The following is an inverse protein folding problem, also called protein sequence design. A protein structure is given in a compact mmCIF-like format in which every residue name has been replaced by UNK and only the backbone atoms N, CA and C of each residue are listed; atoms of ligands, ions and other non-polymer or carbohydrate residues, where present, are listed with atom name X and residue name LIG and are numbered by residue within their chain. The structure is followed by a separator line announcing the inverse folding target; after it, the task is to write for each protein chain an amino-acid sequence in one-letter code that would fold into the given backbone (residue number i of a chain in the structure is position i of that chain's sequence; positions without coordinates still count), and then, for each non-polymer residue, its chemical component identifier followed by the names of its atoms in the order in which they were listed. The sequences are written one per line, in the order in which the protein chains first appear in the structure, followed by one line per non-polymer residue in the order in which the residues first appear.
data_IF_341328234300
#
_entry.id   IF_341328234300
#
_cell.length_a   1.000
_cell.length_b   1.000
_cell.length_c   1.000
_cell.angle_alpha   90.00
_cell.angle_beta   90.00
_cell.angle_gamma   90.00
#
_symmetry.space_group_name_H-M   'P 1'
#
loop_
_entity.id
_entity.type
_entity.pdbx_description
1 polymer ?
#
# COMPACT_ATOMS: atom_id res chain seq x y z
N UNK A 1 -21.60 33.69 7.58
CA UNK A 1 -21.31 32.75 7.13
C UNK A 1 -21.43 31.56 8.71
N UNK A 2 -22.75 30.74 8.83
CA UNK A 2 -22.72 29.96 9.96
C UNK A 2 -21.88 29.00 9.81
N UNK A 3 -21.94 28.34 11.17
CA UNK A 3 -21.08 26.93 11.16
C UNK A 3 -21.16 25.53 10.35
N UNK A 4 -22.59 25.85 10.11
CA UNK A 4 -23.24 24.60 9.43
C UNK A 4 -22.77 24.94 7.63
N UNK A 5 -23.12 26.35 7.23
CA UNK A 5 -22.68 26.32 5.93
C UNK A 5 -20.57 26.20 5.66
N UNK A 6 -20.06 26.45 6.96
CA UNK A 6 -18.50 26.31 6.41
C UNK A 6 -18.09 25.24 7.02
N UNK A 7 -19.52 23.97 7.40
CA UNK A 7 -18.90 23.00 7.39
C UNK A 7 -19.28 22.46 5.69
N UNK A 8 -20.12 22.68 5.06
CA UNK A 8 -20.50 22.35 3.74
C UNK A 8 -19.24 22.69 2.81
N UNK A 9 -19.31 23.49 3.41
CA UNK A 9 -18.30 24.02 1.90
C UNK A 9 -16.57 23.40 2.48
N UNK A 10 -16.26 23.36 3.93
CA UNK A 10 -15.32 21.84 4.19
C UNK A 10 -15.08 20.55 3.06
N UNK A 11 -16.19 19.98 3.39
CA UNK A 11 -16.96 18.96 2.55
C UNK A 11 -16.99 18.88 0.74
N UNK A 12 -17.35 20.42 0.13
CA UNK A 12 -17.11 20.76 -0.71
C UNK A 12 -15.77 20.46 -1.37
N UNK A 13 -14.53 21.36 -0.38
CA UNK A 13 -13.56 21.16 -0.64
C UNK A 13 -12.82 19.88 -0.80
N UNK A 14 -13.42 18.76 0.09
CA UNK A 14 -13.06 17.80 0.21
C UNK A 14 -12.93 16.85 -0.90
N UNK A 15 -13.81 17.30 -1.34
CA UNK A 15 -14.83 16.32 -2.65
C UNK A 15 -13.62 16.70 -4.13
N UNK A 16 -13.51 18.12 -3.79
CA UNK A 16 -12.18 18.96 -4.80
C UNK A 16 -11.22 18.11 -5.16
N UNK A 17 -11.01 18.16 -3.66
CA UNK A 17 -9.31 17.47 -3.28
C UNK A 17 -9.08 16.48 -3.62
N UNK A 18 -10.12 14.97 -3.38
CA UNK A 18 -10.02 14.08 -3.99
C UNK A 18 -9.84 13.99 -5.57
N UNK A 19 -10.79 14.68 -6.48
CA UNK A 19 -10.97 15.02 -7.43
C UNK A 19 -9.79 15.08 -7.98
N UNK A 20 -9.19 16.31 -7.60
CA UNK A 20 -7.87 16.60 -8.10
C UNK A 20 -6.79 16.13 -7.60
N UNK A 21 -6.59 15.05 -6.76
CA UNK A 21 -5.76 14.27 -6.40
C UNK A 21 -5.70 12.83 -7.66
N UNK A 22 -7.05 12.64 -7.99
CA UNK A 22 -7.28 11.75 -8.71
C UNK A 22 -6.53 12.07 -10.40
N UNK A 23 -6.82 12.99 -10.57
CA UNK A 23 -6.47 13.96 -12.22
C UNK A 23 -4.89 14.17 -12.01
N UNK A 24 -4.26 14.62 -10.71
CA UNK A 24 -3.12 14.35 -10.82
C UNK A 24 -1.96 13.12 -10.83
N UNK A 25 -2.68 12.09 -9.97
CA UNK A 25 -2.00 10.89 -10.31
C UNK A 25 -2.72 10.15 -12.21
N UNK A 26 -3.34 10.40 -12.43
CA UNK A 26 -4.02 10.55 -13.70
C UNK A 26 -2.79 10.76 -14.54
N UNK A 27 -2.42 12.19 -14.63
CA UNK A 27 -2.43 12.72 -15.63
C UNK A 27 -0.40 13.34 -15.18
N UNK A 28 0.32 13.02 -15.60
CA UNK A 28 1.91 12.99 -15.20
C UNK A 28 2.05 14.88 -15.39
N UNK A 29 1.70 15.62 -16.17
CA UNK A 29 1.35 16.94 -16.23
C UNK A 29 1.16 17.98 -15.16
N UNK A 30 0.29 17.96 -14.51
CA UNK A 30 -0.07 18.53 -13.62
C UNK A 30 0.15 19.24 -12.48
N UNK A 31 0.43 20.08 -12.41
CA UNK A 31 0.96 20.61 -10.52
C UNK A 31 -0.16 19.82 -9.28
N UNK A 32 0.50 19.72 -8.29
CA UNK A 32 -0.03 19.26 -7.34
C UNK A 32 -0.88 20.48 -6.79
N UNK A 33 -2.65 19.94 -5.94
CA UNK A 33 -3.08 21.11 -5.20
C UNK A 33 -2.62 21.19 -4.66
N UNK A 34 -1.94 22.36 -4.39
CA UNK A 34 -1.62 22.42 -3.17
C UNK A 34 -2.68 23.75 -2.09
N UNK A 35 -3.01 24.67 -3.42
CA UNK A 35 -4.16 25.33 -2.61
C UNK A 35 -4.99 24.91 -1.91
N UNK A 36 -5.94 23.89 -2.66
CA UNK A 36 -7.07 23.39 -1.82
C UNK A 36 -6.92 22.50 -0.82
N UNK A 37 -5.55 21.82 -0.64
CA UNK A 37 -4.91 21.46 0.90
C UNK A 37 -4.95 22.45 1.12
N UNK A 38 -4.35 23.29 1.20
CA UNK A 38 -4.24 24.27 2.25
C UNK A 38 -5.53 25.01 2.96
N UNK A 39 -6.91 24.94 1.69
CA UNK A 39 -7.84 25.79 2.16
C UNK A 39 -8.75 24.86 3.34
N UNK A 40 -8.07 23.54 2.93
CA UNK A 40 -8.99 22.28 3.59
C UNK A 40 -8.68 22.35 4.92
N UNK A 41 -7.06 22.52 4.89
CA UNK A 41 -6.09 22.94 6.87
C UNK A 41 -6.86 23.93 7.29
N UNK A 42 -6.83 24.86 6.75
CA UNK A 42 -7.60 26.37 6.97
C UNK A 42 -8.55 25.85 8.01
N UNK A 43 -9.64 25.41 7.30
CA UNK A 43 -11.01 25.59 7.71
C UNK A 43 -10.87 24.08 8.84
N UNK A 44 -10.33 22.80 8.61
CA UNK A 44 -9.93 22.02 9.67
C UNK A 44 -9.47 22.54 11.21
N UNK A 45 -8.34 23.50 10.89
CA UNK A 45 -7.75 24.29 11.98
C UNK A 45 -8.24 25.14 13.17
N UNK A 46 -9.41 25.94 11.80
CA UNK A 46 -10.79 26.79 12.38
C UNK A 46 -11.48 26.06 13.23
N UNK A 47 -11.82 24.84 12.99
CA UNK A 47 -13.39 24.37 13.49
C UNK A 47 -12.50 23.22 14.67
N UNK A 48 -11.39 22.44 15.05
CA UNK A 48 -10.27 22.28 15.91
C UNK A 48 -10.18 23.10 17.21
N UNK A 49 -9.58 25.11 16.74
CA UNK A 49 -9.78 25.90 17.75
C UNK A 49 -10.83 26.22 18.00
N UNK A 50 -11.86 25.89 17.45
CA UNK A 50 -13.27 26.50 17.82
C UNK A 50 -14.31 25.46 18.70
N UNK A 51 -13.41 24.40 19.03
CA UNK A 51 -14.24 23.02 19.33
C UNK A 51 -14.82 22.89 20.18
N UNK A 52 -14.75 24.01 20.86
CA UNK A 52 -16.24 24.58 22.15
C UNK A 52 -17.31 24.88 21.89
N UNK A 53 -17.40 25.73 20.81
CA UNK A 53 -18.54 25.97 20.33
C UNK A 53 -19.48 25.10 19.25
N UNK A 54 -18.83 24.14 18.93
CA UNK A 54 -19.26 23.28 18.16
C UNK A 54 -20.90 22.39 19.59
N UNK A 55 -22.26 22.03 18.10
CA UNK A 55 -22.62 21.30 18.86
C UNK A 55 -22.72 19.79 18.67
N UNK A 56 -23.40 18.73 19.63
CA UNK A 56 -23.29 17.79 19.47
C UNK A 56 -23.15 16.87 17.96
N UNK A 57 -24.19 17.30 17.53
CA UNK A 57 -24.13 16.97 15.91
C UNK A 57 -23.18 17.45 14.75
N UNK A 58 -22.94 18.86 15.25
CA UNK A 58 -22.04 19.46 14.48
C UNK A 58 -20.41 18.56 14.75
N UNK A 59 -19.90 18.47 15.69
CA UNK A 59 -19.02 17.84 16.05
C UNK A 59 -18.46 16.03 15.51
N UNK A 60 -20.34 15.63 15.41
CA UNK A 60 -19.79 14.02 14.93
C UNK A 60 -19.73 14.53 13.10
N UNK A 61 -19.95 14.96 13.07
CA UNK A 61 -19.86 15.79 10.95
C UNK A 61 -18.47 16.26 10.70
N UNK A 62 -17.85 16.86 11.73
CA UNK A 62 -16.69 17.35 12.10
C UNK A 62 -16.15 16.43 12.19
N UNK A 63 -15.97 15.41 13.07
CA UNK A 63 -14.79 14.20 13.35
C UNK A 63 -14.69 13.28 11.74
N UNK A 64 -16.32 13.21 10.75
CA UNK A 64 -16.23 12.19 9.67
C UNK A 64 -15.71 12.66 8.57
N UNK A 65 -15.74 14.26 8.55
CA UNK A 65 -14.91 14.94 7.67
C UNK A 65 -13.38 14.96 8.17
N UNK A 66 -12.85 15.24 8.97
CA UNK A 66 -11.52 14.95 9.47
C UNK A 66 -11.06 13.65 9.60
N UNK A 67 -11.34 12.45 9.35
CA UNK A 67 -11.41 10.92 9.15
C UNK A 67 -11.06 10.69 7.68
N UNK A 68 -11.98 11.73 7.13
CA UNK A 68 -12.11 11.37 5.59
C UNK A 68 -10.48 12.20 4.56
N UNK A 69 -10.27 12.93 5.59
CA UNK A 69 -9.41 13.96 5.54
C UNK A 69 -7.96 13.48 5.53
N UNK A 70 -7.60 12.67 6.75
CA UNK A 70 -6.66 11.75 7.00
C UNK A 70 -6.40 10.87 5.87
N UNK A 71 -7.17 10.17 5.73
CA UNK A 71 -7.57 8.97 4.68
C UNK A 71 -6.67 9.34 3.51
N UNK A 72 -7.26 11.01 2.91
CA UNK A 72 -7.10 11.40 1.46
C UNK A 72 -5.28 11.87 2.06
N UNK A 73 -5.18 12.47 2.80
CA UNK A 73 -3.84 12.81 3.39
C UNK A 73 -2.47 11.18 3.18
N UNK A 74 -3.21 10.13 3.86
CA UNK A 74 -2.68 9.50 3.50
C UNK A 74 -2.34 8.87 2.00
N UNK A 75 -3.33 8.56 1.66
CA UNK A 75 -3.52 8.33 -0.07
C UNK A 75 -2.72 9.23 -1.02
N UNK A 76 -2.62 10.31 -0.54
CA UNK A 76 -1.73 11.68 -1.49
C UNK A 76 -0.38 10.78 -1.16
N UNK A 77 0.27 11.11 0.21
CA UNK A 77 1.69 10.47 0.67
C UNK A 77 1.92 9.41 0.13
N UNK A 78 1.31 8.20 0.32
CA UNK A 78 1.42 6.76 -0.63
C UNK A 78 1.85 6.80 -2.41
N UNK A 79 1.11 7.76 -2.44
CA UNK A 79 0.74 7.57 -4.25
C UNK A 79 1.98 8.59 -4.38
N UNK A 80 2.57 9.56 -3.97
CA UNK A 80 3.11 10.76 -4.10
C UNK A 80 4.93 9.46 -4.36
N UNK A 81 4.81 9.19 -2.72
CA UNK A 81 5.92 8.31 -2.72
C UNK A 81 6.14 7.37 -4.24
N UNK A 82 5.34 6.03 -4.45
CA UNK A 82 5.01 5.59 -5.70
C UNK A 82 5.81 6.58 -7.00
N UNK A 83 5.26 7.67 -7.28
CA UNK A 83 5.85 8.67 -8.17
C UNK A 83 6.98 9.25 -8.20
N UNK A 84 7.67 8.94 -7.21
CA UNK A 84 9.18 9.61 -7.27
C UNK A 84 10.22 8.48 -7.25
N UNK A 85 9.86 7.18 -5.86
CA UNK A 85 10.66 6.21 -6.25
C UNK A 85 10.50 5.17 -7.06
N UNK A 86 9.25 4.89 -7.10
CA UNK A 86 9.02 4.01 -7.97
C UNK A 86 7.84 2.71 -7.40
N UNK A 87 7.18 1.68 -7.64
CA UNK A 87 6.84 1.15 -7.08
C UNK A 87 7.98 -0.59 -6.93
N UNK A 88 7.79 -0.18 -5.56
CA UNK A 88 9.08 -0.65 -4.58
C UNK A 88 8.36 -2.04 -3.98
N UNK A 89 7.22 -2.13 -3.28
CA UNK A 89 6.70 -2.98 -2.65
C UNK A 89 5.20 -3.30 -3.95
N UNK A 90 4.77 -4.89 -3.69
CA UNK A 90 3.77 -5.76 -4.18
C UNK A 90 2.52 -4.81 -3.66
N UNK A 91 2.69 -4.31 -2.60
CA UNK A 91 1.07 -3.82 -2.11
C UNK A 91 1.16 -1.93 -2.94
N UNK A 92 2.20 -1.74 -3.43
CA UNK A 92 2.70 -0.15 -3.65
C UNK A 92 1.58 -0.55 -5.39
N UNK A 93 1.60 -1.80 -5.27
CA UNK A 93 0.75 -2.21 -6.73
C UNK A 93 -0.26 -1.74 -6.91
N UNK A 94 -1.60 -2.31 -5.73
CA UNK A 94 -2.63 -1.83 -5.74
C UNK A 94 -3.34 -0.53 -5.49
N UNK A 95 -2.03 0.46 -5.69
CA UNK A 95 -2.33 1.64 -5.46
C UNK A 95 -2.04 2.61 -6.97
N UNK A 96 -2.42 1.57 -7.82
CA UNK A 96 -1.63 1.70 -9.35
C UNK A 96 -1.64 3.68 -9.47
N UNK A 97 -0.82 3.79 -9.79
CA UNK A 97 -0.25 5.19 -10.40
C UNK A 97 -0.31 5.16 -11.74
N UNK A 98 -0.87 5.76 -12.89
CA UNK A 98 -1.09 5.52 -14.26
C UNK A 98 0.78 5.99 -14.45
N UNK A 99 1.47 5.38 -15.25
CA UNK A 99 2.70 5.60 -16.12
C UNK A 99 3.91 5.48 -14.93
N UNK A 100 3.69 5.00 -14.02
CA UNK A 100 4.87 3.89 -13.65
C UNK A 100 4.37 2.69 -13.77
N UNK A 101 5.40 2.11 -14.15
CA UNK A 101 5.17 0.59 -14.63
C UNK A 101 5.70 -0.21 -13.69
N UNK A 102 5.36 -1.14 -13.28
CA UNK A 102 5.19 -2.43 -12.30
C UNK A 102 6.78 -3.13 -13.17
N UNK A 103 7.69 -2.75 -12.51
CA UNK A 103 9.31 -3.21 -13.09
C UNK A 103 9.35 -4.48 -12.55
N UNK A 104 8.64 -5.44 -13.65
CA UNK A 104 8.57 -6.88 -13.39
C UNK A 104 9.86 -7.92 -13.33
N UNK A 105 11.17 -7.18 -12.88
CA UNK A 105 12.11 -7.82 -12.39
C UNK A 105 12.39 -7.95 -11.37
N UNK A 106 11.12 -7.69 -10.28
CA UNK A 106 11.16 -8.29 -8.92
C UNK A 106 10.92 -9.45 -8.91
N UNK A 107 9.57 -9.87 -9.74
CA UNK A 107 9.07 -11.36 -9.77
C UNK A 107 10.37 -12.59 -10.07
N UNK A 108 11.30 -12.23 -10.74
CA UNK A 108 12.40 -13.05 -12.01
C UNK A 108 13.82 -13.30 -10.74
N UNK A 109 13.85 -13.41 -9.20
CA UNK A 109 14.42 -13.13 -8.70
C UNK A 109 14.86 -15.04 -8.07
N UNK A 110 14.10 -15.62 -7.92
CA UNK A 110 13.76 -16.93 -7.11
C UNK A 110 13.19 -17.97 -7.83
N UNK A 111 13.49 -18.32 -8.71
CA UNK A 111 13.32 -19.83 -9.54
C UNK A 111 14.21 -19.76 -10.22
N UNK A 112 15.65 -20.30 -9.38
CA UNK A 112 16.73 -21.01 -10.28
C UNK A 112 17.48 -21.41 -8.90
N UNK A 113 16.94 -22.18 -8.00
CA UNK A 113 18.11 -23.30 -7.78
C UNK A 113 16.96 -24.42 -7.37
N UNK A 114 16.92 -25.46 -8.38
CA UNK A 114 17.26 -27.19 -8.37
C UNK A 114 16.88 -27.96 -9.32
N UNK A 115 18.36 -27.88 -10.19
CA UNK A 115 17.64 -29.19 -11.28
C UNK A 115 18.32 -30.43 -10.39
N UNK A 116 17.50 -31.70 -9.68
CA UNK A 116 18.17 -32.70 -9.65
C UNK A 116 18.73 -33.52 -11.14
N UNK A 117 20.50 -33.41 -10.92
CA UNK A 117 20.94 -34.28 -11.88
C UNK A 117 19.92 -35.87 -12.46
N UNK A 118 19.85 -35.77 -13.44
CA UNK A 118 19.75 -37.51 -13.48
C UNK A 118 20.48 -38.08 -13.59
N UNK A 119 21.11 -39.36 -12.79
CA UNK A 119 21.91 -40.46 -13.12
C UNK A 119 20.87 -41.83 -13.52
N UNK A 120 21.22 -42.33 -14.25
CA UNK A 120 20.43 -43.34 -14.92
C UNK A 120 21.99 -44.73 -15.00
N UNK A 121 21.89 -45.63 -14.62
CA UNK A 121 22.10 -47.15 -14.60
C UNK A 121 21.82 -48.08 -13.70
N UNK A 122 20.63 -48.87 -13.88
CA UNK A 122 20.83 -49.78 -14.57
C UNK A 122 21.61 -51.15 -13.65
N UNK A 123 21.22 -52.43 -12.69
CA UNK A 123 20.55 -53.60 -13.19
C UNK A 123 21.96 -54.32 -12.92
N UNK A 124 21.37 -55.56 -12.13
CA UNK A 124 22.09 -56.95 -12.05
C UNK A 124 22.65 -56.99 -10.67
N UNK A 125 22.01 -58.07 -9.90
CA UNK A 125 22.08 -59.54 -9.49
C UNK A 125 23.50 -60.10 -8.66
N UNK A 126 23.23 -60.73 -7.39
CA UNK A 126 23.78 -61.64 -6.88
C UNK A 126 23.93 -61.91 -5.74
N UNK A 127 22.78 -62.52 -4.45
CA UNK A 127 22.97 -64.05 -4.31
C UNK A 127 23.86 -63.98 -3.78
N UNK A 128 23.67 -64.79 -1.95
CA UNK A 128 24.33 -65.58 -1.78
C UNK A 128 25.91 -65.13 -0.65
N UNK A 129 26.31 -65.95 0.43
CA UNK A 129 26.01 -66.81 1.78
C UNK A 129 27.12 -66.84 2.22
N UNK A 130 27.03 -66.61 4.08
CA UNK A 130 27.94 -66.84 5.00
C UNK A 130 29.43 -67.45 4.25
N UNK A 131 29.86 -67.45 5.55
CA UNK A 131 29.90 -68.08 6.81
C UNK A 131 30.26 -67.92 8.18
N UNK A 132 29.47 -68.32 9.70
CA UNK A 132 29.86 -69.14 10.26
C UNK A 132 31.61 -68.88 11.21
N UNK A 133 31.47 -68.73 12.02
CA UNK A 133 32.01 -69.89 13.63
C UNK A 133 31.92 -68.70 14.44
N UNK A 134 31.45 -69.20 15.99
CA UNK A 134 31.77 -68.72 17.15
C UNK A 134 32.82 -69.42 18.15
N UNK A 135 32.91 -69.30 18.92
CA UNK A 135 32.51 -69.48 20.28
C UNK A 135 32.64 -68.90 21.89
N UNK A 136 31.47 -69.23 22.60
CA UNK A 136 31.77 -69.20 24.26
C UNK A 136 32.29 -69.05 25.53
N UNK A 137 31.30 -68.47 26.17
CA UNK A 137 31.28 -68.45 27.30
C UNK A 137 32.25 -67.83 28.42
N UNK A 138 31.45 -66.72 28.98
CA UNK A 138 31.48 -67.33 30.71
C UNK A 138 30.23 -66.36 31.35
#
# INVERSE_FOLDING_TARGET
MTVDEEMTLLESHLRRLKIEYEIYFNSPQKRPPSDLEWKVLALLRKFSDGGGRLNFSQRFRYNELAQRYAVYSDLWRKKARIREEGYRRPQDALLSVQGVRPDDSTASAHSSRRKPSRFASSTAASRSSTPSTSPTAK
#
